data_IF_321293523379
#
_entry.id   IF_321293523379
#
_cell.length_a   1.000
_cell.length_b   1.000
_cell.length_c   1.000
_cell.angle_alpha   90.00
_cell.angle_beta   90.00
_cell.angle_gamma   90.00
#
_symmetry.space_group_name_H-M   'P 1'
#
loop_
_entity.id
_entity.type
_entity.pdbx_description
1 polymer ?
#
# COMPACT_ATOMS: atom_id res chain seq x y z
N UNK A 1 3.05 13.09 7.19
CA UNK A 1 1.66 13.09 7.45
C UNK A 1 1.00 11.80 8.22
N UNK A 2 -0.57 11.99 8.36
CA UNK A 2 -1.17 11.26 9.23
C UNK A 2 -1.73 9.75 9.03
N UNK A 3 -1.82 8.54 9.29
CA UNK A 3 -2.66 7.50 8.84
C UNK A 3 -3.66 8.01 7.90
N UNK A 4 -4.59 8.68 8.28
CA UNK A 4 -5.84 9.52 8.04
C UNK A 4 -5.50 9.74 6.75
N UNK A 5 -4.66 11.06 6.70
CA UNK A 5 -4.39 11.67 5.43
C UNK A 5 -3.64 10.67 4.31
N UNK A 6 -2.86 9.66 4.70
CA UNK A 6 -2.88 8.32 3.52
C UNK A 6 -4.29 7.83 2.82
N UNK A 7 -4.50 7.53 4.12
CA UNK A 7 -6.22 6.71 3.83
C UNK A 7 -6.96 7.74 2.85
N UNK A 8 -6.66 8.59 3.05
CA UNK A 8 -7.78 9.63 2.05
C UNK A 8 -7.35 10.06 0.91
N UNK A 9 -5.62 10.32 0.61
CA UNK A 9 -5.23 11.27 -0.48
C UNK A 9 -4.05 10.25 -1.16
N UNK A 10 -3.81 9.39 -0.84
CA UNK A 10 -2.52 8.42 -1.67
C UNK A 10 -3.34 7.22 -2.38
N UNK A 11 -2.62 7.62 -3.95
CA UNK A 11 -3.17 6.60 -4.82
C UNK A 11 -2.73 5.04 -4.40
N UNK A 12 -3.81 4.35 -4.55
CA UNK A 12 -3.60 2.22 -4.46
C UNK A 12 -2.03 2.12 -5.19
N UNK A 13 -0.98 1.34 -4.82
CA UNK A 13 -0.27 1.13 -5.85
C UNK A 13 1.20 1.75 -5.04
N UNK A 14 0.75 3.32 -4.41
CA UNK A 14 2.32 3.83 -3.95
C UNK A 14 3.24 3.24 -3.16
N UNK A 15 4.03 3.86 -2.99
CA UNK A 15 5.09 3.30 -1.61
C UNK A 15 4.58 4.12 -0.98
N UNK A 16 4.52 3.75 0.10
CA UNK A 16 4.57 4.57 1.29
C UNK A 16 5.25 4.22 2.67
N UNK A 17 7.00 5.31 3.02
CA UNK A 17 7.28 5.36 4.04
C UNK A 17 6.61 5.42 5.64
N UNK A 18 6.45 4.76 6.61
CA UNK A 18 6.22 4.74 8.02
C UNK A 18 7.09 4.88 8.61
N UNK A 19 7.10 6.03 9.77
CA UNK A 19 8.23 5.93 10.99
C UNK A 19 7.72 6.53 12.45
N UNK A 20 8.13 5.83 13.19
CA UNK A 20 8.04 6.01 15.08
C UNK A 20 9.15 7.78 15.00
N UNK A 21 9.80 7.85 14.24
CA UNK A 21 10.56 8.99 14.68
C UNK A 21 11.97 8.73 15.17
N UNK A 22 12.11 7.62 15.68
CA UNK A 22 13.18 6.87 16.16
C UNK A 22 14.59 6.51 15.10
N UNK A 23 15.41 7.04 15.89
CA UNK A 23 17.25 6.83 14.92
C UNK A 23 16.85 5.62 14.60
N UNK A 24 17.93 5.34 13.35
CA UNK A 24 18.32 4.39 12.98
C UNK A 24 19.05 3.74 13.49
N UNK A 25 18.70 2.36 14.19
CA UNK A 25 20.33 1.65 14.92
C UNK A 25 21.29 1.45 13.84
N UNK A 26 22.89 1.40 14.40
CA UNK A 26 23.45 0.43 13.58
C UNK A 26 23.74 -0.92 12.89
N UNK A 27 23.95 -1.00 11.45
CA UNK A 27 23.65 -2.19 11.01
C UNK A 27 24.27 -3.51 11.78
N UNK A 28 25.47 -3.45 12.83
CA UNK A 28 25.60 -4.39 13.65
C UNK A 28 24.92 -4.90 14.86
N UNK A 29 24.08 -4.16 15.21
CA UNK A 29 23.28 -4.26 16.05
C UNK A 29 21.91 -5.04 15.45
N UNK A 30 21.35 -6.44 15.09
CA UNK A 30 20.94 -6.52 14.42
C UNK A 30 19.37 -7.25 15.23
N UNK A 31 19.72 -7.20 15.97
CA UNK A 31 18.17 -7.73 16.77
C UNK A 31 17.49 -5.76 16.84
N UNK A 32 18.11 -5.02 17.55
CA UNK A 32 17.69 -3.63 17.75
C UNK A 32 17.35 -3.04 16.21
N UNK A 33 18.02 -3.33 15.25
CA UNK A 33 17.79 -2.71 13.76
C UNK A 33 16.48 -3.85 13.56
N UNK A 34 16.15 -4.41 13.77
CA UNK A 34 14.76 -5.64 13.35
C UNK A 34 13.60 -4.92 14.16
N UNK A 35 13.80 -4.45 15.30
CA UNK A 35 12.89 -4.22 16.31
C UNK A 35 12.70 -2.99 15.84
N UNK A 36 13.56 -2.01 15.28
CA UNK A 36 13.36 -0.25 14.64
C UNK A 36 12.95 -0.83 13.64
N UNK A 37 12.79 -1.87 12.57
CA UNK A 37 12.44 -1.71 11.56
C UNK A 37 10.69 -2.31 11.58
N UNK A 38 9.94 -2.52 12.34
CA UNK A 38 8.90 -2.96 12.62
C UNK A 38 8.34 -1.52 12.72
N UNK A 39 8.94 0.25 13.11
CA UNK A 39 7.93 0.81 13.28
C UNK A 39 8.68 1.66 12.32
N UNK A 40 9.97 1.48 11.23
CA UNK A 40 10.43 2.56 10.04
C UNK A 40 10.42 1.80 9.51
N UNK A 41 9.90 1.16 8.05
CA UNK A 41 9.81 0.43 6.90
C UNK A 41 9.27 1.34 6.14
N UNK A 42 9.01 0.87 4.45
CA UNK A 42 8.01 1.04 3.49
C UNK A 42 7.71 0.20 2.87
N UNK A 43 6.70 0.56 2.64
CA UNK A 43 5.88 -0.81 1.87
C UNK A 43 5.13 -0.14 0.98
N UNK A 44 4.46 -0.99 -0.31
CA UNK A 44 3.41 -0.46 -1.19
C UNK A 44 1.69 -0.65 -0.40
N UNK A 45 0.97 0.50 -0.50
CA UNK A 45 -0.40 0.35 -0.56
C UNK A 45 -1.48 -0.28 -1.03
N UNK A 46 -2.08 -1.44 -0.73
CA UNK A 46 -2.50 -2.54 -1.11
C UNK A 46 -3.95 -2.59 -1.35
N UNK A 47 -4.36 -1.82 0.17
CA UNK A 47 -5.67 -2.32 -0.03
C UNK A 47 -6.27 -1.21 0.84
N UNK A 48 -7.22 -0.46 1.50
CA UNK A 48 -8.05 0.22 2.27
C UNK A 48 -9.71 -0.05 2.26
N UNK A 49 -9.64 -0.16 3.52
CA UNK A 49 -11.15 -0.55 4.55
C UNK A 49 -11.70 0.54 5.03
N UNK A 50 -13.10 1.05 4.68
CA UNK A 50 -13.82 1.58 5.42
C UNK A 50 -14.14 1.43 7.05
N UNK A 51 -13.83 2.38 7.74
CA UNK A 51 -14.46 2.17 9.54
C UNK A 51 -15.47 1.29 9.24
N UNK A 52 -15.87 0.35 10.25
CA UNK A 52 -17.61 0.32 10.55
C UNK A 52 -18.02 0.22 11.97
N UNK A 53 -19.06 -0.03 12.03
CA UNK A 53 -19.84 -0.37 13.29
C UNK A 53 -20.20 -1.42 13.37
N UNK A 54 -19.62 -2.15 14.03
CA UNK A 54 -19.61 -3.52 14.38
C UNK A 54 -20.57 -3.90 15.96
N UNK A 55 -22.39 -3.79 15.76
CA UNK A 55 -22.54 -3.64 17.08
C UNK A 55 -22.39 -2.27 17.78
N UNK A 56 -22.06 -2.18 19.36
CA UNK A 56 -21.86 -1.27 20.12
C UNK A 56 -20.44 -1.00 19.68
N UNK A 57 -19.33 -1.71 18.77
CA UNK A 57 -17.89 -1.41 18.44
C UNK A 57 -18.00 -0.14 17.46
N UNK A 58 -16.74 0.62 17.56
CA UNK A 58 -16.54 1.18 16.12
C UNK A 58 -15.07 0.48 15.91
N UNK A 59 -15.52 0.01 14.89
CA UNK A 59 -14.02 -0.32 14.08
C UNK A 59 -13.23 1.01 12.89
N UNK A 60 -11.97 1.53 13.38
CA UNK A 60 -11.56 2.93 12.83
C UNK A 60 -11.35 2.25 11.27
N UNK A 61 -11.25 2.84 10.63
CA UNK A 61 -10.77 2.76 9.11
C UNK A 61 -9.25 2.11 9.02
N UNK A 62 -9.12 1.87 7.77
CA UNK A 62 -6.96 0.68 8.32
C UNK A 62 -7.03 0.70 6.70
N UNK A 63 -5.73 0.66 6.50
CA UNK A 63 -5.24 0.51 5.23
C UNK A 63 -4.25 -0.60 5.15
N UNK A 64 -3.63 -0.79 4.34
CA UNK A 64 -2.33 -2.09 4.25
C UNK A 64 -1.62 -1.74 3.13
N UNK A 65 -0.11 -2.38 4.31
CA UNK A 65 1.35 -2.12 3.27
C UNK A 65 1.40 -3.33 2.90
N UNK A 66 1.62 -3.77 1.94
CA UNK A 66 2.55 -5.09 1.54
C UNK A 66 4.26 -4.15 1.60
N UNK A 67 4.97 -4.75 2.44
CA UNK A 67 6.23 -4.65 2.70
C UNK A 67 6.94 -5.27 2.23
N UNK A 68 7.21 -6.49 1.67
CA UNK A 68 7.86 -7.54 1.06
C UNK A 68 7.23 -8.82 0.86
N UNK A 69 8.03 -9.21 0.05
CA UNK A 69 8.26 -11.03 -0.63
C UNK A 69 9.34 -11.40 -0.04
N UNK A 70 9.44 -12.90 0.56
CA UNK A 70 10.52 -13.50 1.14
C UNK A 70 10.09 -14.60 0.14
N UNK A 71 11.30 -15.13 -0.17
CA UNK A 71 11.68 -16.78 -1.16
C UNK A 71 12.58 -16.34 -2.22
N UNK A 72 12.62 -17.22 -3.44
CA UNK A 72 13.25 -16.89 -4.32
C UNK A 72 12.87 -16.29 -5.43
N UNK A 73 13.52 -15.73 -6.28
CA UNK A 73 12.47 -15.32 -7.52
C UNK A 73 11.87 -15.55 -8.33
N UNK A 74 11.39 -17.24 -8.20
CA UNK A 74 10.72 -17.57 -8.47
C UNK A 74 9.56 -18.32 -7.81
N UNK A 75 9.86 -18.62 -6.50
CA UNK A 75 9.01 -18.89 -5.73
C UNK A 75 9.19 -17.98 -4.19
N UNK A 76 7.78 -17.44 -4.31
CA UNK A 76 7.23 -16.56 -3.25
C UNK A 76 6.91 -17.36 -2.12
N UNK A 77 7.60 -17.36 -0.86
CA UNK A 77 7.56 -18.57 0.04
C UNK A 77 6.34 -17.64 1.32
N UNK A 78 6.72 -16.30 1.49
CA UNK A 78 5.84 -15.45 2.38
C UNK A 78 5.66 -13.93 1.82
N UNK A 79 4.38 -13.52 1.95
CA UNK A 79 3.76 -12.39 1.43
C UNK A 79 4.26 -11.40 3.09
N UNK A 80 4.66 -10.44 3.12
CA UNK A 80 4.91 -9.49 4.37
C UNK A 80 3.75 -8.25 4.64
N UNK A 81 2.46 -8.37 5.18
CA UNK A 81 1.36 -7.20 5.19
C UNK A 81 1.46 -6.52 6.61
N UNK A 82 1.12 -5.12 6.41
CA UNK A 82 1.30 -4.56 7.83
C UNK A 82 0.21 -3.81 7.68
N UNK A 83 -1.07 -3.85 8.40
CA UNK A 83 -2.28 -2.76 8.38
C UNK A 83 -2.29 -2.08 9.79
N UNK A 84 -2.48 -0.54 9.41
CA UNK A 84 -2.34 0.76 9.92
C UNK A 84 -3.97 1.08 10.17
N UNK A 85 -4.60 1.40 11.71
CA UNK A 85 -5.54 1.83 11.46
C UNK A 85 -5.62 3.43 11.30
N UNK A 86 -6.70 3.96 11.26
CA UNK A 86 -6.41 5.79 10.71
C UNK A 86 -6.30 6.81 11.90
N UNK A 87 -6.11 5.96 13.55
CA UNK A 87 -5.79 6.10 14.71
C UNK A 87 -4.48 6.19 14.94
N UNK A 88 -3.22 5.75 14.05
CA UNK A 88 -1.98 5.26 14.16
C UNK A 88 -1.31 6.76 14.31
N UNK A 89 -0.98 6.67 15.28
CA UNK A 89 0.44 7.98 16.06
C UNK A 89 1.45 7.93 15.19
N UNK A 90 1.54 6.89 14.12
CA UNK A 90 2.87 7.26 13.27
C UNK A 90 3.00 7.93 12.00
N UNK A 91 4.16 8.82 11.81
CA UNK A 91 4.55 9.55 10.52
C UNK A 91 4.55 8.55 9.18
N UNK A 92 3.38 8.78 8.14
CA UNK A 92 3.84 8.63 7.28
C UNK A 92 3.87 9.29 6.04
N UNK A 93 4.83 8.97 4.87
CA UNK A 93 5.27 9.89 3.74
C UNK A 93 5.19 8.99 2.63
N UNK A 94 4.18 9.30 1.31
CA UNK A 94 4.54 9.30 0.06
C UNK A 94 5.78 9.03 -0.55
N UNK A 95 6.45 7.98 -0.86
CA UNK A 95 7.68 8.17 -1.65
C UNK A 95 7.72 7.76 -2.87
N UNK A 96 6.87 7.11 -3.37
CA UNK A 96 6.60 6.75 -4.58
C UNK A 96 5.07 6.70 -5.43
N UNK A 97 5.08 7.00 -6.30
CA UNK A 97 3.39 6.80 -6.68
C UNK A 97 3.49 6.02 -8.19
N UNK A 98 2.58 5.37 -8.17
CA UNK A 98 2.60 4.22 -9.79
C UNK A 98 2.04 5.88 -10.79
N UNK A 99 3.24 5.39 -11.72
CA UNK A 99 2.94 5.96 -13.31
C UNK A 99 1.99 6.07 -13.87
N UNK A 100 1.80 7.35 -14.57
CA UNK A 100 0.48 7.24 -15.61
C UNK A 100 0.56 6.13 -16.93
N UNK A 101 -0.54 5.92 -16.90
CA UNK A 101 -0.81 4.54 -17.74
C UNK A 101 -0.48 3.20 -17.31
N UNK A 102 0.02 2.89 -16.00
CA UNK A 102 0.37 1.34 -15.46
C UNK A 102 -1.14 1.23 -15.23
N UNK A 103 -1.20 -0.06 -14.74
CA UNK A 103 -2.82 -0.42 -14.49
C UNK A 103 -2.68 -1.65 -12.96
N UNK A 104 -3.55 -0.85 -11.90
CA UNK A 104 -4.02 -1.51 -11.18
C UNK A 104 -4.71 -2.76 -10.91
N UNK A 105 -4.10 -3.84 -10.85
CA UNK A 105 -4.82 -4.89 -11.12
C UNK A 105 -5.60 -5.50 -9.47
N UNK A 106 -6.33 -5.37 -9.31
CA UNK A 106 -7.45 -5.49 -7.81
C UNK A 106 -8.35 -7.59 -7.74
N UNK A 107 -7.53 -7.88 -6.60
CA UNK A 107 -8.12 -9.06 -6.52
C UNK A 107 -9.61 -9.35 -7.00
N UNK A 108 -10.32 -8.10 -6.59
CA UNK A 108 -12.06 -8.11 -6.82
C UNK A 108 -12.24 -6.54 -6.46
N UNK A 109 -13.66 -6.85 -6.88
CA UNK A 109 -14.24 -5.27 -6.92
C UNK A 109 -14.60 -4.93 -5.24
N UNK A 110 -14.57 -3.51 -5.11
CA UNK A 110 -14.94 -2.83 -3.78
C UNK A 110 -14.05 -2.86 -2.92
N UNK A 111 -14.36 -2.58 -1.74
CA UNK A 111 -13.18 -2.47 -0.22
C UNK A 111 -12.48 -3.48 -0.14
N UNK A 112 -13.13 -4.75 -0.38
CA UNK A 112 -12.43 -6.37 -0.35
C UNK A 112 -11.59 -6.44 -1.51
N UNK A 113 -11.73 -5.69 -2.24
CA UNK A 113 -10.00 -5.95 -3.51
C UNK A 113 -8.69 -5.26 -2.87
N UNK A 114 -8.12 -6.32 -3.61
CA UNK A 114 -6.39 -5.70 -2.67
C UNK A 114 -6.33 -5.95 -3.91
N UNK A 115 -4.77 -4.60 -4.06
CA UNK A 115 -4.39 -4.78 -5.44
C UNK A 115 -3.25 -5.58 -5.09
N UNK A 116 -3.41 -6.91 -6.05
CA UNK A 116 -2.34 -7.88 -6.66
C UNK A 116 -1.25 -7.63 -7.21
N UNK A 117 -1.13 -6.44 -8.18
CA UNK A 117 -0.22 -6.61 -9.19
C UNK A 117 -0.35 -4.86 -9.66
N UNK A 118 0.91 -4.68 -9.77
CA UNK A 118 0.77 -3.34 -10.80
C UNK A 118 1.68 -3.19 -12.26
N UNK A 119 0.88 -3.30 -13.20
CA UNK A 119 1.22 -3.57 -14.95
C UNK A 119 1.86 -1.84 -15.37
N UNK A 120 2.60 -2.48 -16.14
CA UNK A 120 3.22 -1.32 -16.94
C UNK A 120 2.35 -0.68 -17.82
N UNK A 121 1.15 -1.48 -18.18
CA UNK A 121 0.28 -1.15 -19.46
C UNK A 121 -1.06 -2.21 -19.49
N UNK A 122 -2.00 -1.92 -20.01
CA UNK A 122 -3.28 -2.97 -19.73
C UNK A 122 -2.75 -4.18 -20.59
N UNK A 123 -1.63 -4.38 -21.74
CA UNK A 123 -1.25 -5.20 -22.48
C UNK A 123 -0.38 -6.47 -21.42
N UNK A 124 0.17 -5.76 -20.25
CA UNK A 124 1.15 -6.98 -19.79
C UNK A 124 0.10 -7.28 -18.32
N UNK A 125 -0.95 -6.36 -17.85
CA UNK A 125 -1.63 -6.83 -16.82
C UNK A 125 -2.90 -8.06 -17.41
N UNK A 126 -3.30 -7.93 -18.62
CA UNK A 126 -3.91 -9.12 -19.37
C UNK A 126 -2.89 -10.17 -19.42
N UNK A 127 -1.70 -10.24 -19.76
CA UNK A 127 -0.39 -11.40 -19.51
C UNK A 127 -0.80 -11.90 -18.45
N UNK A 128 -0.52 -11.18 -17.51
CA UNK A 128 -0.05 -11.23 -15.96
C UNK A 128 -1.32 -11.87 -15.72
N UNK A 129 -2.31 -11.47 -16.12
CA UNK A 129 -3.84 -12.24 -15.83
C UNK A 129 -3.97 -14.08 -15.84
N UNK A 130 -3.38 -14.09 -16.94
CA UNK A 130 -3.74 -15.09 -18.13
C UNK A 130 -2.82 -16.03 -17.22
N UNK A 131 -1.92 -15.87 -16.18
CA UNK A 131 -0.92 -16.92 -15.90
C UNK A 131 -0.81 -16.97 -14.15
N UNK A 132 -2.55 -16.27 -13.45
CA UNK A 132 -2.49 -15.93 -12.06
C UNK A 132 -4.27 -15.92 -11.95
N UNK A 133 -4.37 -16.99 -11.01
CA UNK A 133 -5.74 -16.76 -10.97
C UNK A 133 -6.78 -16.06 -9.83
N UNK A 134 -6.65 -15.16 -10.74
CA UNK A 134 -8.07 -14.04 -10.06
C UNK A 134 -9.08 -13.80 -10.99
N UNK A 135 -9.80 -14.85 -10.87
CA UNK A 135 -10.97 -14.54 -11.65
C UNK A 135 -11.87 -13.21 -12.18
N UNK A 136 -11.95 -13.11 -10.62
CA UNK A 136 -12.83 -11.84 -10.61
C UNK A 136 -11.83 -10.44 -10.67
N UNK A 137 -11.09 -10.36 -11.21
CA UNK A 137 -10.22 -8.98 -10.95
C UNK A 137 -10.61 -8.06 -11.88
N UNK A 138 -10.35 -6.81 -11.65
CA UNK A 138 -10.76 -5.57 -11.99
C UNK A 138 -9.33 -4.86 -11.89
N UNK A 139 -9.66 -4.23 -13.37
CA UNK A 139 -8.65 -3.61 -14.04
C UNK A 139 -8.71 -1.27 -13.89
N UNK A 140 -7.75 -1.01 -12.92
CA UNK A 140 -7.78 0.66 -13.07
C UNK A 140 -6.40 0.75 -13.71
N UNK A 141 -7.07 2.26 -15.07
CA UNK A 141 -5.90 2.25 -15.60
C UNK A 141 -5.18 3.63 -14.75
N UNK A 142 -4.13 4.20 -14.38
CA UNK A 142 -3.47 4.95 -13.89
C UNK A 142 -3.33 6.36 -14.72
N UNK A 143 -4.62 7.00 -14.56
CA UNK A 143 -4.64 8.55 -15.53
C UNK A 143 -3.63 9.86 -15.07
N UNK A 144 -2.81 10.62 -15.82
CA UNK A 144 -2.05 11.34 -15.31
C UNK A 144 -3.61 12.42 -14.59
N UNK A 145 -4.41 12.72 -14.81
CA UNK A 145 -5.30 13.18 -14.36
C UNK A 145 -5.68 13.52 -12.59
N UNK A 146 -5.37 11.99 -12.48
CA UNK A 146 -5.64 11.71 -11.22
C UNK A 146 -4.21 11.76 -10.51
N UNK A 147 -3.37 11.97 -11.08
CA UNK A 147 -2.05 11.94 -10.59
C UNK A 147 -1.91 13.50 -10.15
N UNK A 148 -2.12 14.48 -11.31
CA UNK A 148 -2.01 15.64 -11.14
C UNK A 148 -4.03 16.23 -9.66
N UNK A 149 -4.61 15.92 -9.49
CA UNK A 149 -5.55 15.97 -8.60
C UNK A 149 -5.07 15.45 -7.30
N UNK A 150 -4.41 14.56 -6.81
CA UNK A 150 -3.29 14.00 -5.94
C UNK A 150 -2.30 15.39 -5.72
N UNK A 151 -1.95 15.62 -6.73
CA UNK A 151 -0.42 16.77 -6.22
C UNK A 151 -0.83 17.90 -5.97
N UNK A 152 -2.52 18.60 -5.95
CA UNK A 152 -2.45 19.90 -5.62
C UNK A 152 -3.36 19.76 -4.25
N UNK A 153 -3.46 18.28 -3.68
CA UNK A 153 -3.82 18.70 -2.60
C UNK A 153 -2.86 17.82 -1.42
N UNK A 154 -1.32 17.45 -1.80
CA UNK A 154 -0.51 17.73 -1.16
C UNK A 154 0.28 18.88 -0.88
N UNK A 155 -0.04 20.01 -1.62
CA UNK A 155 0.76 21.04 -0.99
C UNK A 155 0.06 22.11 -0.42
N UNK A 156 -0.82 22.23 0.41
CA UNK A 156 -1.47 22.48 1.52
C UNK A 156 -0.85 22.15 2.83
N UNK A 157 0.17 23.24 3.73
CA UNK A 157 0.37 23.07 4.95
C UNK A 157 1.97 23.30 4.86
#
# INVERSE_FOLDING_TARGET
MSARLIFDTAPLGAIIRYSDGTPRPPERHRRKLQAWERHNNTGRLVKRQAGARVGKTIVPGSFTLHEGDYGTKAVIVLKVFKTFSLDSDLDFTVIERPSAGSVLVLSRPGDAGELVHVAVSRAAADEWLSRHGYPDAVLYEVTADQLAADHVEGRAV
#
